data_IF_549949496067
#
_entry.id   IF_549949496067
#
_cell.length_a   1.000
_cell.length_b   1.000
_cell.length_c   1.000
_cell.angle_alpha   90.00
_cell.angle_beta   90.00
_cell.angle_gamma   90.00
#
_symmetry.space_group_name_H-M   'P 1'
#
loop_
_entity.id
_entity.type
_entity.pdbx_description
1 polymer ?
#
# COMPACT_ATOMS: atom_id res chain seq x y z
N UNK A 1 -6.06 -18.18 -2.89
CA UNK A 1 -5.82 -16.92 -3.88
C UNK A 1 -3.93 -16.67 -3.54
N UNK A 2 -3.60 -17.23 -2.81
CA UNK A 2 -2.13 -17.04 -2.53
C UNK A 2 -1.33 -18.52 -3.36
N UNK A 3 -1.99 -19.78 -3.74
CA UNK A 3 -1.36 -20.28 -4.55
C UNK A 3 -1.27 -20.03 -5.85
N UNK A 4 -1.60 -18.77 -6.20
CA UNK A 4 -1.07 -18.16 -7.49
C UNK A 4 -0.59 -16.57 -8.22
N UNK A 5 -0.57 -16.25 -7.21
CA UNK A 5 -0.02 -14.95 -6.41
C UNK A 5 1.41 -15.10 -5.36
N UNK A 6 2.30 -14.38 -5.78
CA UNK A 6 3.69 -14.20 -4.92
C UNK A 6 3.42 -13.30 -3.99
N UNK A 7 4.60 -13.37 -2.91
CA UNK A 7 4.19 -11.98 -2.17
C UNK A 7 4.41 -10.74 -2.60
N UNK A 8 5.68 -10.88 -3.69
CA UNK A 8 6.71 -9.48 -4.73
C UNK A 8 4.90 -9.39 -5.53
N UNK A 9 4.17 -10.01 -6.09
CA UNK A 9 3.16 -9.32 -6.67
C UNK A 9 2.03 -8.60 -5.92
N UNK A 10 2.02 -9.04 -4.33
CA UNK A 10 0.90 -8.31 -3.29
C UNK A 10 1.20 -7.24 -3.26
N UNK A 11 2.50 -6.94 -3.08
CA UNK A 11 3.64 -5.83 -2.78
C UNK A 11 3.58 -5.07 -3.87
N UNK A 12 3.66 -5.41 -4.79
CA UNK A 12 3.53 -4.13 -6.32
C UNK A 12 2.25 -4.18 -6.15
N UNK A 13 1.16 -4.43 -5.80
CA UNK A 13 -0.16 -4.09 -6.32
C UNK A 13 -0.49 -2.82 -5.07
N UNK A 14 0.34 -3.30 -3.91
CA UNK A 14 0.40 -2.52 -2.42
C UNK A 14 0.90 -1.05 -2.84
N UNK A 15 2.19 -0.93 -3.26
CA UNK A 15 2.60 0.02 -4.21
C UNK A 15 2.09 0.79 -4.66
N UNK A 16 1.36 0.12 -6.04
CA UNK A 16 0.69 0.57 -7.05
C UNK A 16 -0.39 1.27 -6.39
N UNK A 17 -1.65 0.82 -5.71
CA UNK A 17 -2.66 1.76 -4.81
C UNK A 17 -1.49 2.80 -4.02
N UNK A 18 -0.59 3.29 -3.30
CA UNK A 18 0.27 3.94 -2.05
C UNK A 18 0.17 5.13 -3.38
N UNK A 19 0.68 4.78 -4.77
CA UNK A 19 1.09 5.96 -5.98
C UNK A 19 -0.64 6.43 -6.48
N UNK A 20 -1.34 5.52 -6.69
CA UNK A 20 -2.43 5.35 -7.78
C UNK A 20 -3.69 5.98 -7.03
N UNK A 21 -3.69 5.11 -5.56
CA UNK A 21 -5.29 5.30 -4.60
C UNK A 21 -5.48 4.55 -5.11
N UNK A 22 -7.38 3.78 -4.05
CA UNK A 22 -7.72 2.83 -4.13
C UNK A 22 -8.04 2.67 -6.00
N UNK A 23 -8.34 1.32 -6.30
CA UNK A 23 -8.88 0.76 -7.52
C UNK A 23 -10.39 1.19 -7.73
N UNK A 24 -10.01 2.42 -8.38
CA UNK A 24 -11.74 2.91 -8.98
C UNK A 24 -10.86 4.14 -9.34
N UNK A 25 -11.25 4.60 -10.84
CA UNK A 25 -10.81 6.13 -10.83
C UNK A 25 -11.35 7.33 -10.52
N UNK A 26 -10.86 7.84 -9.26
CA UNK A 26 -11.06 9.31 -8.91
C UNK A 26 -12.22 9.97 -9.60
N UNK A 27 -11.66 9.72 -11.14
CA UNK A 27 -12.24 10.59 -12.64
C UNK A 27 -13.48 10.06 -12.60
N UNK A 28 -14.32 8.88 -12.07
CA UNK A 28 -15.58 8.33 -12.33
C UNK A 28 -16.36 9.03 -11.22
N UNK A 29 -15.58 9.26 -10.26
CA UNK A 29 -16.71 9.82 -9.26
C UNK A 29 -17.01 11.16 -9.81
N UNK A 30 -16.15 11.93 -10.25
CA UNK A 30 -15.94 13.23 -10.74
C UNK A 30 -17.30 13.07 -11.59
N UNK A 31 -17.49 11.85 -12.63
CA UNK A 31 -18.43 12.80 -13.43
C UNK A 31 -19.29 12.21 -13.12
N UNK A 32 -19.44 11.55 -12.53
CA UNK A 32 -21.21 11.18 -11.46
C UNK A 32 -21.77 11.90 -10.53
N UNK A 33 -20.45 12.65 -9.99
CA UNK A 33 -20.79 14.26 -9.28
C UNK A 33 -21.42 14.90 -10.54
N UNK A 34 -20.89 15.50 -11.16
CA UNK A 34 -21.26 16.29 -12.12
C UNK A 34 -22.66 15.88 -12.80
N UNK A 35 -23.04 14.80 -13.34
CA UNK A 35 -23.75 14.08 -13.68
C UNK A 35 -25.18 14.19 -12.67
N UNK A 36 -25.17 13.91 -11.15
CA UNK A 36 -26.13 13.93 -9.67
C UNK A 36 -26.59 15.26 -9.73
N UNK A 37 -25.13 16.42 -9.87
CA UNK A 37 -25.40 18.08 -9.90
C UNK A 37 -25.85 18.15 -10.77
N UNK A 38 -26.29 18.00 -12.19
CA UNK A 38 -26.99 18.28 -13.25
C UNK A 38 -28.34 18.10 -13.18
N UNK A 39 -28.78 16.47 -12.71
CA UNK A 39 -30.25 15.79 -12.38
C UNK A 39 -30.72 17.00 -11.10
N UNK A 40 -29.76 17.20 -9.95
CA UNK A 40 -30.87 17.60 -8.84
C UNK A 40 -30.63 19.33 -9.35
N UNK A 41 -29.94 19.57 -10.20
CA UNK A 41 -30.27 20.78 -10.29
C UNK A 41 -31.44 21.08 -11.31
N UNK A 42 -31.92 20.19 -12.64
CA UNK A 42 -32.78 19.92 -13.55
C UNK A 42 -34.19 20.11 -12.44
N UNK A 43 -34.27 19.12 -11.32
CA UNK A 43 -35.35 19.13 -10.70
C UNK A 43 -35.24 20.27 -9.34
N UNK A 44 -34.84 20.90 -9.57
CA UNK A 44 -34.97 21.45 -8.05
C UNK A 44 -36.11 22.94 -8.37
N UNK A 45 -36.45 23.41 -7.55
CA UNK A 45 -37.09 24.89 -6.94
C UNK A 45 -36.33 26.07 -7.01
N UNK A 46 -36.74 27.04 -5.97
CA UNK A 46 -35.81 27.84 -5.94
C UNK A 46 -35.55 27.49 -4.35
N UNK A 47 -33.95 27.88 -4.62
CA UNK A 47 -32.54 27.88 -3.05
C UNK A 47 -31.25 27.63 -3.93
N UNK A 48 -30.21 26.82 -2.91
CA UNK A 48 -28.99 26.85 -3.85
C UNK A 48 -29.14 26.31 -5.02
N UNK A 49 -28.13 26.43 -5.23
CA UNK A 49 -27.48 24.92 -7.02
C UNK A 49 -26.77 24.01 -6.23
N UNK A 50 -26.73 23.20 -6.51
CA UNK A 50 -25.79 21.95 -5.85
C UNK A 50 -24.83 22.04 -6.63
N UNK A 51 -23.56 21.81 -6.32
CA UNK A 51 -22.32 21.63 -7.27
C UNK A 51 -21.96 20.58 -6.97
N UNK A 52 -21.41 19.80 -8.03
CA UNK A 52 -20.64 18.55 -8.06
C UNK A 52 -19.81 18.21 -6.89
N UNK A 53 -18.87 19.34 -6.16
CA UNK A 53 -18.18 18.66 -4.84
C UNK A 53 -19.35 17.97 -3.74
N UNK A 54 -20.34 18.70 -3.75
CA UNK A 54 -21.93 18.27 -2.91
C UNK A 54 -21.89 16.48 -2.96
N UNK A 55 -21.24 16.12 -4.35
CA UNK A 55 -21.88 14.48 -4.67
C UNK A 55 -20.57 13.56 -4.51
N UNK A 56 -19.51 14.45 -4.81
CA UNK A 56 -18.20 13.76 -4.51
C UNK A 56 -18.00 13.07 -3.49
N UNK A 57 -18.02 11.82 -3.16
CA UNK A 57 -17.51 10.89 -2.12
C UNK A 57 -15.96 11.62 -1.51
N UNK A 58 -15.68 11.76 -0.22
CA UNK A 58 -14.43 12.20 0.11
C UNK A 58 -13.67 11.03 0.77
N UNK A 59 -12.94 10.24 0.13
CA UNK A 59 -12.03 8.96 -0.25
C UNK A 59 -10.61 9.77 1.21
N UNK A 60 -10.38 8.79 1.90
CA UNK A 60 -8.86 8.85 2.94
C UNK A 60 -9.54 9.76 3.92
N UNK A 61 -11.20 10.09 4.60
CA UNK A 61 -10.83 10.60 5.62
C UNK A 61 -10.63 10.40 6.89
N UNK A 62 -9.97 8.87 6.52
CA UNK A 62 -9.63 8.07 7.92
C UNK A 62 -8.02 8.44 8.00
N UNK A 63 -7.34 7.52 7.02
CA UNK A 63 -6.01 7.39 6.38
C UNK A 63 -5.16 9.14 6.73
N UNK A 64 -4.60 9.08 7.80
CA UNK A 64 -3.53 10.33 7.54
C UNK A 64 -2.78 9.75 7.01
N UNK A 65 -2.51 9.52 6.29
CA UNK A 65 -1.21 9.31 5.54
C UNK A 65 -0.15 9.88 6.07
N UNK A 66 0.32 9.53 7.45
CA UNK A 66 1.85 9.89 8.11
C UNK A 66 2.44 8.46 7.33
N UNK A 67 3.33 9.23 6.68
CA UNK A 67 4.39 8.13 5.98
C UNK A 67 4.99 7.23 6.67
N UNK A 68 4.42 6.51 6.61
CA UNK A 68 4.55 5.41 7.70
C UNK A 68 6.41 4.72 7.58
N UNK A 69 6.09 4.47 8.64
CA UNK A 69 8.32 4.30 8.69
C UNK A 69 8.36 3.15 8.21
N UNK A 70 8.94 3.47 7.94
CA UNK A 70 9.72 1.67 7.39
C UNK A 70 9.91 1.16 8.03
N UNK A 71 10.51 1.15 9.14
CA UNK A 71 10.76 0.35 9.90
C UNK A 71 9.29 -0.58 10.78
N UNK A 72 8.74 0.34 10.62
CA UNK A 72 6.68 -0.15 11.22
C UNK A 72 6.07 -0.58 10.32
N UNK A 73 6.40 -0.50 8.88
CA UNK A 73 5.52 -1.68 7.67
C UNK A 73 6.56 -2.64 7.41
N UNK A 74 8.09 -2.60 8.11
CA UNK A 74 8.73 -4.09 8.20
C UNK A 74 8.59 -4.85 9.41
N UNK A 75 8.17 -4.16 10.54
CA UNK A 75 7.66 -5.11 11.60
C UNK A 75 6.25 -5.62 11.59
N UNK A 76 5.39 -4.81 10.57
CA UNK A 76 4.01 -5.21 10.16
C UNK A 76 4.01 -6.35 9.53
N UNK A 77 4.79 -6.00 7.93
CA UNK A 77 5.04 -7.53 7.25
C UNK A 77 5.72 -8.66 7.93
N UNK A 78 6.51 -8.42 8.73
CA UNK A 78 7.30 -9.79 9.77
C UNK A 78 6.38 -10.25 10.92
N UNK A 79 5.18 -9.89 11.01
CA UNK A 79 4.42 -10.16 12.02
C UNK A 79 3.34 -11.02 11.12
N UNK A 80 3.11 -10.61 9.86
CA UNK A 80 1.87 -11.20 9.13
C UNK A 80 2.38 -12.29 8.19
N UNK A 81 3.44 -12.63 7.76
CA UNK A 81 4.62 -13.40 7.45
C UNK A 81 4.07 -15.17 8.50
N UNK A 82 5.04 -14.14 9.53
CA UNK A 82 5.14 -14.96 11.09
C UNK A 82 3.47 -15.77 11.24
N UNK A 83 2.43 -15.10 11.03
CA UNK A 83 0.66 -15.14 11.22
C UNK A 83 0.28 -16.40 10.14
N UNK A 84 0.71 -16.22 9.43
CA UNK A 84 0.44 -17.21 8.00
C UNK A 84 1.52 -17.76 8.02
N UNK A 85 2.63 -18.48 8.70
CA UNK A 85 3.44 -19.67 8.62
C UNK A 85 4.84 -19.42 7.73
N UNK A 86 4.63 -18.33 6.91
CA UNK A 86 6.44 -17.87 6.50
C UNK A 86 7.27 -18.08 7.08
N UNK A 87 8.08 -18.29 6.22
CA UNK A 87 10.20 -17.93 7.23
C UNK A 87 10.48 -16.78 6.59
N UNK A 88 11.23 -15.77 7.20
CA UNK A 88 12.22 -14.78 7.11
C UNK A 88 13.54 -15.46 6.65
N UNK A 89 14.21 -14.97 5.46
CA UNK A 89 15.19 -15.64 5.41
C UNK A 89 16.80 -14.50 5.89
N UNK A 90 15.69 -13.07 6.48
CA UNK A 90 16.89 -11.98 6.95
C UNK A 90 17.98 -12.76 8.49
N UNK A 91 17.97 -13.72 8.79
CA UNK A 91 18.59 -14.34 9.95
C UNK A 91 20.16 -14.92 9.15
N UNK A 92 20.30 -14.87 8.03
CA UNK A 92 21.79 -15.05 7.34
C UNK A 92 22.10 -13.85 7.04
N UNK A 93 22.85 -12.70 7.38
CA UNK A 93 23.73 -12.13 7.12
C UNK A 93 24.20 -10.80 8.01
N UNK A 94 25.08 -11.35 9.11
CA UNK A 94 25.24 -10.61 9.94
C UNK A 94 26.58 -9.77 9.72
N UNK A 95 26.41 -8.46 9.97
CA UNK A 95 27.49 -7.44 10.24
C UNK A 95 28.87 -8.25 10.45
N UNK A 96 29.38 -8.01 9.63
CA UNK A 96 30.81 -8.19 9.53
C UNK A 96 31.65 -8.26 10.87
N UNK A 97 31.50 -9.42 11.30
CA UNK A 97 32.84 -9.74 12.55
C UNK A 97 34.38 -9.12 12.38
N UNK A 98 34.69 -8.07 12.84
CA UNK A 98 35.97 -7.63 12.57
C UNK A 98 36.93 -8.96 13.09
N UNK A 99 36.88 -10.17 13.77
CA UNK A 99 37.48 -10.87 14.90
C UNK A 99 37.90 -12.14 14.18
N UNK A 100 37.74 -12.17 13.03
CA UNK A 100 38.04 -13.64 12.29
C UNK A 100 39.57 -13.80 11.85
N UNK A 101 40.24 -14.56 12.56
CA UNK A 101 41.54 -14.80 12.28
C UNK A 101 41.96 -15.73 11.14
N UNK A 102 43.00 -15.70 10.27
CA UNK A 102 43.03 -16.77 9.29
C UNK A 102 43.13 -17.58 9.33
N UNK A 103 42.53 -18.61 8.54
CA UNK A 103 42.24 -20.38 8.61
C UNK A 103 43.69 -20.48 7.87
N UNK A 104 44.75 -21.29 8.65
CA UNK A 104 46.41 -21.68 8.28
C UNK A 104 45.56 -22.94 7.50
N UNK A 105 45.67 -22.49 6.32
CA UNK A 105 45.59 -24.34 5.15
C UNK A 105 46.46 -25.13 5.29
N UNK A 106 45.91 -26.14 6.12
CA UNK A 106 47.30 -27.26 6.36
C UNK A 106 47.04 -28.03 4.84
N UNK A 107 48.18 -28.56 4.83
CA UNK A 107 48.59 -28.95 3.84
C UNK A 107 48.06 -29.31 2.32
N UNK A 108 48.71 -29.14 1.40
CA UNK A 108 49.41 -30.28 0.29
C UNK A 108 51.42 -30.28 0.12
N UNK A 109 51.13 -31.32 0.26
CA UNK A 109 52.81 -32.03 -0.27
C UNK A 109 54.44 -31.35 0.32
#
# INVERSE_FOLDING_TARGET
MLARHTSADLADWMAYEQVTGPIGPERQDLLFSILAATVSNTARGKGRKAEPKDFLPKWDQGAKREPADWQQMLATVKTMNRRMGGTNEQEGDGHGDPGRAPRINRDRH
#
